data_IF_044814401674
#
_entry.id   IF_044814401674
#
_cell.length_a   1.000
_cell.length_b   1.000
_cell.length_c   1.000
_cell.angle_alpha   90.00
_cell.angle_beta   90.00
_cell.angle_gamma   90.00
#
_symmetry.space_group_name_H-M   'P 1'
#
loop_
_entity.id
_entity.type
_entity.pdbx_description
1 polymer ?
#
# COMPACT_ATOMS: atom_id res chain seq x y z
N UNK A 1 -24.62 -2.04 -25.93
CA UNK A 1 -23.73 -3.07 -26.17
C UNK A 1 -22.84 -2.59 -25.55
N UNK A 2 -22.42 -2.95 -24.22
CA UNK A 2 -21.14 -2.50 -23.56
C UNK A 2 -19.84 -3.80 -23.87
N UNK A 3 -18.60 -3.17 -24.56
CA UNK A 3 -17.16 -3.70 -24.61
C UNK A 3 -16.95 -3.54 -22.90
N UNK A 4 -16.03 -4.82 -22.48
CA UNK A 4 -14.99 -5.12 -21.39
C UNK A 4 -13.71 -5.28 -21.84
N UNK A 5 -13.02 -4.11 -21.38
CA UNK A 5 -11.91 -3.57 -22.42
C UNK A 5 -10.91 -4.52 -21.14
N UNK A 6 -10.39 -5.03 -21.20
CA UNK A 6 -9.07 -5.43 -20.07
C UNK A 6 -7.64 -5.01 -20.39
N UNK A 7 -7.41 -4.66 -21.68
CA UNK A 7 -5.80 -4.15 -22.25
C UNK A 7 -5.63 -2.54 -21.50
N UNK A 8 -4.50 -3.02 -20.53
CA UNK A 8 -4.35 -1.74 -19.96
C UNK A 8 -3.74 -0.45 -21.13
N UNK A 9 -2.93 -0.88 -22.04
CA UNK A 9 -2.20 -0.24 -22.58
C UNK A 9 -3.27 0.31 -23.96
N UNK A 10 -4.40 0.28 -23.99
CA UNK A 10 -5.72 0.53 -24.50
C UNK A 10 -6.07 1.59 -23.84
N UNK A 11 -6.51 1.73 -22.71
CA UNK A 11 -6.64 2.52 -21.64
C UNK A 11 -5.78 3.82 -21.43
N UNK A 12 -4.78 3.43 -21.25
CA UNK A 12 -3.18 4.54 -21.92
C UNK A 12 -3.18 5.13 -22.90
N UNK A 13 -3.92 4.48 -23.73
CA UNK A 13 -4.04 5.43 -25.30
C UNK A 13 -5.10 6.27 -25.04
N UNK A 14 -6.00 6.24 -24.44
CA UNK A 14 -7.41 6.91 -24.51
C UNK A 14 -7.36 8.08 -23.41
N UNK A 15 -6.29 7.81 -22.57
CA UNK A 15 -6.68 8.73 -20.95
C UNK A 15 -4.91 8.97 -20.80
N UNK A 16 -5.32 9.94 -20.07
CA UNK A 16 -3.94 10.84 -19.80
C UNK A 16 -3.96 10.70 -18.46
N UNK A 17 -3.03 10.30 -17.55
CA UNK A 17 -3.62 10.08 -16.15
C UNK A 17 -2.20 10.70 -15.49
N UNK A 18 -2.51 11.48 -14.48
CA UNK A 18 -1.51 12.57 -13.47
C UNK A 18 -1.30 12.15 -12.12
N UNK A 19 -0.10 11.71 -11.23
CA UNK A 19 -0.18 11.86 -10.09
C UNK A 19 0.49 12.73 -9.41
N UNK A 20 0.57 13.87 -8.82
CA UNK A 20 1.16 14.43 -7.60
C UNK A 20 1.07 14.10 -6.41
N UNK A 21 2.39 14.11 -5.98
CA UNK A 21 2.78 14.43 -4.61
C UNK A 21 2.86 15.55 -3.64
N UNK A 22 1.69 15.97 -3.23
CA UNK A 22 1.58 17.12 -2.33
C UNK A 22 2.85 17.33 -1.03
N UNK A 23 3.85 18.05 -0.89
CA UNK A 23 4.21 18.46 0.83
C UNK A 23 3.07 18.33 1.81
N UNK A 24 3.57 16.87 2.49
CA UNK A 24 3.16 16.48 3.80
C UNK A 24 2.63 17.55 4.68
N UNK A 25 1.15 17.08 5.08
CA UNK A 25 0.80 18.59 5.88
C UNK A 25 0.11 17.61 7.58
N UNK A 26 -0.21 18.46 8.79
CA UNK A 26 -0.74 18.01 9.65
C UNK A 26 -0.87 16.41 9.56
N UNK A 27 -0.04 15.54 9.42
CA UNK A 27 -0.19 13.89 9.90
C UNK A 27 -0.74 13.47 8.87
N UNK A 28 -0.86 13.95 7.61
CA UNK A 28 -1.56 13.23 6.41
C UNK A 28 -0.57 13.21 5.48
N UNK A 29 -0.72 12.26 3.97
CA UNK A 29 0.14 12.72 2.89
C UNK A 29 -1.05 12.75 1.72
N UNK A 30 -1.09 14.01 1.36
CA UNK A 30 -2.19 13.77 0.20
C UNK A 30 -1.17 13.80 -1.23
N UNK A 31 -2.32 13.06 -2.30
CA UNK A 31 -1.99 12.68 -3.93
C UNK A 31 -3.03 13.34 -4.19
N UNK A 32 -2.44 14.41 -5.30
CA UNK A 32 -3.77 15.30 -6.27
C UNK A 32 -3.70 14.07 -7.78
N UNK A 33 -4.80 13.69 -7.91
CA UNK A 33 -5.01 12.96 -9.20
C UNK A 33 -5.36 13.54 -10.00
N UNK A 34 -5.46 13.83 -11.37
CA UNK A 34 -6.05 13.80 -12.33
C UNK A 34 -5.85 12.69 -13.89
N UNK A 35 -7.25 12.64 -14.09
CA UNK A 35 -7.57 11.95 -15.54
C UNK A 35 -8.09 12.96 -16.53
N UNK A 36 -7.92 12.72 -17.66
CA UNK A 36 -8.59 13.25 -19.06
C UNK A 36 -8.35 12.26 -20.31
N UNK A 37 -9.49 12.73 -21.00
CA UNK A 37 -9.45 11.83 -22.64
C UNK A 37 -8.59 12.54 -23.45
N UNK A 38 -8.10 11.90 -23.61
CA UNK A 38 -6.97 11.86 -24.69
C UNK A 38 -7.26 12.38 -26.27
N UNK A 39 -7.23 12.84 -27.18
CA UNK A 39 -7.98 13.57 -28.14
C UNK A 39 -9.41 13.82 -28.59
N UNK A 40 -9.47 14.27 -27.48
CA UNK A 40 -11.73 14.59 -27.25
C UNK A 40 -12.14 14.97 -28.75
N UNK A 41 -11.38 15.87 -29.25
CA UNK A 41 -12.25 16.28 -30.50
C UNK A 41 -12.31 15.34 -31.66
N UNK A 42 -10.70 14.68 -32.17
CA UNK A 42 -11.30 12.96 -32.43
C UNK A 42 -12.09 11.99 -32.42
N UNK A 43 -12.06 11.96 -30.83
CA UNK A 43 -13.38 10.63 -30.65
C UNK A 43 -14.53 11.41 -30.78
N UNK A 44 -15.00 12.77 -30.82
CA UNK A 44 -16.60 13.40 -30.73
C UNK A 44 -16.58 13.25 -32.35
N UNK A 45 -15.24 13.50 -33.40
CA UNK A 45 -15.75 13.27 -34.87
C UNK A 45 -15.97 12.24 -35.04
N UNK A 46 -15.23 11.16 -34.80
CA UNK A 46 -15.09 9.89 -35.26
C UNK A 46 -15.92 8.76 -34.64
N UNK A 47 -16.57 9.00 -33.34
CA UNK A 47 -17.09 8.07 -32.47
C UNK A 47 -18.46 9.55 -32.17
N UNK A 48 -19.71 8.83 -31.97
CA UNK A 48 -21.18 9.34 -31.53
C UNK A 48 -21.54 9.70 -30.05
N UNK A 49 -20.54 8.78 -29.36
CA UNK A 49 -20.97 8.25 -28.11
C UNK A 49 -19.54 7.71 -27.60
N UNK A 50 -19.04 8.09 -26.39
CA UNK A 50 -17.74 7.57 -25.24
C UNK A 50 -18.22 7.48 -24.29
N UNK A 51 -17.77 6.92 -23.30
CA UNK A 51 -18.32 5.88 -21.78
C UNK A 51 -17.14 5.37 -21.47
N UNK A 52 -16.23 5.95 -20.69
CA UNK A 52 -15.02 5.01 -20.27
C UNK A 52 -15.67 4.75 -18.75
N UNK A 53 -15.81 3.86 -18.10
CA UNK A 53 -16.17 3.71 -16.59
C UNK A 53 -15.24 3.08 -16.07
N UNK A 54 -15.20 3.03 -14.45
CA UNK A 54 -14.43 2.45 -13.90
C UNK A 54 -13.03 2.31 -14.42
N UNK A 55 -11.92 3.56 -14.21
CA UNK A 55 -11.13 3.45 -14.69
C UNK A 55 -9.89 3.60 -13.94
N UNK A 56 -9.15 2.20 -13.80
CA UNK A 56 -8.14 2.47 -12.68
C UNK A 56 -7.36 3.39 -12.78
N UNK A 57 -7.03 3.87 -11.38
CA UNK A 57 -6.23 4.74 -11.26
C UNK A 57 -5.27 4.58 -10.34
N UNK A 58 -3.60 4.15 -9.63
CA UNK A 58 -3.50 3.92 -9.11
C UNK A 58 -2.34 4.38 -8.52
N UNK A 59 -2.54 4.75 -7.33
CA UNK A 59 -1.46 5.65 -6.21
C UNK A 59 -0.71 4.72 -5.27
N UNK A 60 1.17 4.54 -5.73
CA UNK A 60 2.02 3.98 -4.66
C UNK A 60 1.80 4.76 -3.23
N UNK A 61 1.08 4.52 -2.07
CA UNK A 61 1.70 5.12 -0.64
C UNK A 61 2.96 4.77 -0.46
N UNK A 62 3.38 5.40 0.24
CA UNK A 62 4.91 5.31 0.92
C UNK A 62 4.75 4.52 2.51
N UNK A 63 4.39 3.78 3.49
CA UNK A 63 4.23 3.65 4.04
C UNK A 63 5.56 3.02 5.24
N UNK A 64 6.68 3.00 4.35
CA UNK A 64 7.84 2.53 5.22
C UNK A 64 8.23 2.62 6.14
N UNK A 65 8.40 4.52 5.97
CA UNK A 65 8.86 5.30 7.48
C UNK A 65 7.72 5.21 8.77
N UNK A 66 6.72 5.10 8.14
CA UNK A 66 5.76 5.28 9.02
C UNK A 66 5.68 4.06 10.10
N UNK A 67 5.67 2.79 9.70
CA UNK A 67 5.98 1.22 10.17
C UNK A 67 6.94 1.47 10.90
N UNK A 68 8.23 1.71 10.12
CA UNK A 68 9.53 1.87 10.66
C UNK A 68 10.08 2.30 12.23
N UNK A 69 9.12 3.54 12.47
CA UNK A 69 9.37 4.21 13.67
C UNK A 69 8.37 3.59 14.98
N UNK A 70 7.47 2.55 14.23
CA UNK A 70 6.64 2.48 15.17
C UNK A 70 7.15 0.46 15.34
N UNK A 71 7.28 -0.56 14.66
CA UNK A 71 8.08 -1.32 14.92
C UNK A 71 8.98 -1.55 15.81
N UNK A 72 9.26 -2.08 17.32
CA UNK A 72 10.55 -2.02 17.51
C UNK A 72 11.60 -2.78 17.01
N UNK A 73 12.98 -2.11 17.21
CA UNK A 73 13.95 -3.01 16.61
C UNK A 73 14.31 -4.16 16.95
N UNK A 74 14.02 -4.59 18.23
CA UNK A 74 14.08 -6.19 18.65
C UNK A 74 13.23 -6.86 18.11
N UNK A 75 12.07 -6.44 17.33
CA UNK A 75 11.07 -7.63 17.26
C UNK A 75 11.69 -7.87 15.72
N UNK A 76 11.49 -6.88 14.80
CA UNK A 76 12.80 -6.81 13.82
C UNK A 76 13.90 -8.01 13.85
N UNK A 77 14.68 -7.81 14.69
CA UNK A 77 15.94 -8.44 14.81
C UNK A 77 15.46 -9.97 15.23
N UNK A 78 14.86 -9.94 16.13
CA UNK A 78 14.05 -11.49 16.70
C UNK A 78 13.35 -12.17 15.21
N UNK A 79 12.47 -11.62 14.10
CA UNK A 79 11.89 -11.90 13.23
C UNK A 79 13.31 -12.60 12.50
N UNK A 80 14.31 -11.68 11.87
CA UNK A 80 15.50 -11.91 11.25
C UNK A 80 16.32 -13.29 11.38
N UNK A 81 16.62 -13.16 12.93
CA UNK A 81 16.92 -14.59 13.28
C UNK A 81 16.24 -15.62 13.87
N UNK A 82 15.13 -15.80 13.78
CA UNK A 82 13.89 -16.72 13.26
C UNK A 82 14.26 -17.05 12.11
N UNK A 83 14.32 -16.30 10.83
CA UNK A 83 14.33 -16.88 9.47
C UNK A 83 15.82 -17.39 9.48
N UNK A 84 17.10 -16.97 10.23
CA UNK A 84 18.40 -17.19 9.87
C UNK A 84 18.09 -18.59 9.89
N UNK A 85 17.55 -18.98 11.16
CA UNK A 85 17.59 -20.16 11.73
C UNK A 85 16.81 -21.41 10.95
N UNK A 86 16.09 -21.10 9.82
CA UNK A 86 14.74 -22.00 8.74
C UNK A 86 15.59 -22.14 7.76
N UNK A 87 16.97 -21.55 7.44
CA UNK A 87 17.82 -21.51 6.11
C UNK A 87 18.97 -22.58 6.86
N UNK A 88 19.76 -23.39 5.61
CA UNK A 88 20.83 -24.24 5.84
C UNK A 88 21.81 -23.45 6.36
N UNK A 89 22.51 -23.64 7.72
CA UNK A 89 23.15 -23.30 7.99
C UNK A 89 24.25 -23.87 9.06
N UNK A 90 25.40 -23.25 9.18
CA UNK A 90 26.53 -24.98 10.22
C UNK A 90 25.98 -24.76 11.67
N UNK A 91 26.13 -25.91 12.21
CA UNK A 91 26.31 -26.19 13.74
C UNK A 91 26.31 -24.98 15.01
N UNK A 92 27.48 -24.36 14.21
CA UNK A 92 28.69 -23.21 15.07
C UNK A 92 27.42 -22.01 15.40
N UNK A 93 27.17 -21.82 14.01
CA UNK A 93 25.95 -20.46 13.70
C UNK A 93 24.63 -20.84 13.79
N UNK A 94 24.25 -21.92 14.14
CA UNK A 94 22.96 -22.22 15.03
C UNK A 94 23.13 -22.09 16.06
N UNK A 95 23.93 -22.44 16.99
CA UNK A 95 24.08 -22.52 18.46
C UNK A 95 24.39 -20.67 18.87
N UNK A 96 24.97 -20.15 17.51
CA UNK A 96 25.04 -18.82 17.82
C UNK A 96 23.94 -18.01 18.49
N UNK A 97 23.03 -18.50 16.95
CA UNK A 97 21.64 -17.49 16.56
C UNK A 97 20.62 -18.27 18.02
N UNK A 98 20.86 -19.50 18.08
CA UNK A 98 19.79 -19.96 19.33
C UNK A 98 20.05 -19.00 20.49
N UNK A 99 20.79 -18.88 21.00
CA UNK A 99 22.06 -17.90 22.05
C UNK A 99 21.48 -16.49 22.21
N UNK A 100 21.38 -15.97 20.85
CA UNK A 100 20.95 -14.73 20.54
C UNK A 100 19.84 -14.65 20.66
N UNK A 101 18.55 -15.69 20.40
CA UNK A 101 17.11 -15.89 20.10
C UNK A 101 16.82 -15.96 22.18
N UNK A 102 17.67 -16.65 23.00
CA UNK A 102 17.14 -16.84 24.19
C UNK A 102 17.08 -15.22 24.67
N UNK A 103 18.41 -14.69 24.36
CA UNK A 103 18.73 -13.38 24.56
C UNK A 103 17.56 -12.23 24.48
N UNK A 104 17.14 -12.38 23.15
CA UNK A 104 16.26 -11.46 22.67
C UNK A 104 15.00 -11.65 23.39
N UNK A 105 14.22 -12.93 23.85
CA UNK A 105 12.92 -13.64 24.66
C UNK A 105 13.39 -12.64 25.66
N UNK A 106 13.77 -12.22 26.59
CA UNK A 106 14.55 -11.37 27.58
C UNK A 106 13.56 -9.96 27.55
N UNK A 107 13.57 -9.33 26.58
CA UNK A 107 12.89 -7.99 26.00
C UNK A 107 11.50 -7.70 25.69
N UNK A 108 11.26 -7.03 26.84
CA UNK A 108 9.68 -6.41 26.95
C UNK A 108 9.09 -5.83 25.51
N UNK A 109 8.10 -7.24 24.85
CA UNK A 109 6.97 -6.62 24.21
C UNK A 109 5.67 -7.53 24.70
N UNK A 110 4.88 -7.25 24.80
CA UNK A 110 3.56 -8.08 24.55
C UNK A 110 2.99 -9.10 23.81
N UNK A 111 2.78 -10.28 23.93
CA UNK A 111 2.48 -11.07 22.66
C UNK A 111 3.75 -12.07 21.91
N UNK A 112 3.18 -13.04 21.42
CA UNK A 112 3.98 -13.94 20.57
C UNK A 112 4.16 -13.24 19.43
N UNK A 113 5.59 -13.33 18.86
CA UNK A 113 5.89 -13.43 17.36
C UNK A 113 4.69 -13.51 16.33
N UNK A 114 4.73 -14.43 16.29
CA UNK A 114 3.88 -15.17 15.28
C UNK A 114 2.72 -13.87 15.18
N UNK A 115 1.64 -14.49 16.04
CA UNK A 115 0.72 -13.08 16.86
C UNK A 115 0.81 -11.87 15.97
N UNK A 116 1.49 -10.92 16.90
CA UNK A 116 2.06 -9.58 16.54
C UNK A 116 2.11 -9.50 14.76
N UNK A 117 2.97 -10.76 14.49
CA UNK A 117 2.94 -10.76 12.88
C UNK A 117 1.88 -11.09 12.18
N UNK A 118 1.10 -11.92 12.72
CA UNK A 118 -0.13 -11.43 12.12
C UNK A 118 -1.36 -10.45 11.94
N UNK A 119 -1.34 -10.09 13.20
CA UNK A 119 -1.97 -8.58 13.64
C UNK A 119 -1.42 -7.51 12.53
N UNK A 120 0.03 -7.32 12.55
CA UNK A 120 0.60 -6.60 11.76
C UNK A 120 0.03 -6.76 10.11
N UNK A 121 0.28 -8.34 9.62
CA UNK A 121 -0.35 -8.24 8.26
C UNK A 121 -1.54 -8.39 7.70
N UNK A 122 -2.74 -8.11 9.11
CA UNK A 122 -3.86 -8.14 8.47
C UNK A 122 -4.11 -6.41 8.75
N UNK A 123 -3.31 -5.21 8.87
CA UNK A 123 -3.42 -3.72 8.49
C UNK A 123 -3.25 -3.56 7.36
N UNK A 124 -2.49 -4.51 6.49
CA UNK A 124 -2.35 -4.35 5.10
C UNK A 124 -3.27 -5.23 4.43
N UNK A 125 -4.10 -5.69 4.66
CA UNK A 125 -5.33 -6.16 3.80
C UNK A 125 -6.24 -5.26 3.16
N UNK A 126 -6.75 -4.92 2.36
CA UNK A 126 -7.40 -4.17 1.82
C UNK A 126 -8.47 -3.34 2.48
N UNK A 127 -8.92 -3.93 2.53
CA UNK A 127 -10.86 -4.20 3.78
C UNK A 127 -9.76 -3.11 5.05
N UNK A 128 -9.07 -3.90 5.56
CA UNK A 128 -8.42 -2.79 6.75
C UNK A 128 -7.72 -1.94 6.33
N UNK A 129 -6.74 -1.14 5.80
CA UNK A 129 -5.59 -0.41 4.97
C UNK A 129 -6.79 0.91 4.22
N UNK A 130 -8.10 0.14 3.65
CA UNK A 130 -9.14 1.74 3.41
C UNK A 130 -9.44 2.38 4.56
N UNK A 131 -9.15 2.24 5.81
CA UNK A 131 -9.95 3.22 6.69
C UNK A 131 -8.69 4.08 6.55
N UNK A 132 -7.86 4.21 6.19
CA UNK A 132 -6.71 4.92 6.32
C UNK A 132 -6.77 6.52 4.89
N UNK A 133 -7.28 5.48 4.05
CA UNK A 133 -7.28 6.46 2.78
C UNK A 133 -8.83 6.97 2.69
N UNK A 134 -8.88 8.23 2.31
CA UNK A 134 -10.05 9.24 1.86
C UNK A 134 -9.83 9.55 0.75
N UNK A 135 -11.07 9.32 -0.05
CA UNK A 135 -10.52 9.75 -1.79
C UNK A 135 -11.55 10.73 -1.69
N UNK A 136 -11.11 12.00 -2.72
CA UNK A 136 -12.51 12.98 -2.64
C UNK A 136 -12.45 13.39 -4.30
N UNK A 137 -13.94 14.15 -4.80
CA UNK A 137 -14.14 14.54 -5.61
C UNK A 137 -14.89 13.50 -6.49
N UNK A 138 -13.82 13.48 -7.77
CA UNK A 138 -14.50 12.90 -9.00
C UNK A 138 -13.90 11.55 -9.40
N UNK A 139 -13.39 10.94 -8.39
CA UNK A 139 -12.73 9.28 -7.86
C UNK A 139 -13.32 8.57 -6.61
N UNK A 140 -13.20 7.56 -6.92
CA UNK A 140 -13.87 6.93 -5.57
C UNK A 140 -12.84 5.56 -5.33
N UNK A 141 -12.79 4.84 -3.91
CA UNK A 141 -11.65 3.91 -3.73
C UNK A 141 -12.61 2.53 -4.50
N UNK A 142 -11.38 1.96 -4.82
CA UNK A 142 -11.59 0.71 -5.36
C UNK A 142 -11.08 -0.66 -4.60
N UNK A 143 -9.77 -0.47 -4.71
CA UNK A 143 -9.27 -1.63 -4.26
C UNK A 143 -7.19 -1.15 -3.49
N UNK A 144 -7.24 -1.50 -2.34
CA UNK A 144 -5.09 -1.22 -2.86
C UNK A 144 -4.53 -2.76 -2.28
N UNK A 145 -3.63 -2.56 -3.15
CA UNK A 145 -2.72 -4.05 -3.53
C UNK A 145 -1.18 -3.46 -2.61
N UNK A 146 -0.66 -5.26 -1.55
CA UNK A 146 0.80 -4.80 -1.20
C UNK A 146 1.55 -4.40 -2.31
N UNK A 147 2.95 -3.40 -2.24
CA UNK A 147 3.87 -3.17 -2.52
C UNK A 147 4.78 -4.53 -2.18
N UNK A 148 6.49 -4.15 -2.49
CA UNK A 148 6.66 -4.57 -2.06
C UNK A 148 7.56 -4.74 -0.45
N UNK A 149 8.23 -5.80 -0.19
CA UNK A 149 8.19 -6.26 1.43
C UNK A 149 9.35 -5.68 1.60
N UNK A 150 9.57 -5.31 3.15
CA UNK A 150 10.81 -4.94 3.72
C UNK A 150 11.55 -5.96 3.33
N UNK A 151 11.42 -6.66 3.91
CA UNK A 151 13.03 -8.05 3.55
C UNK A 151 12.23 -9.20 2.50
N UNK A 152 12.61 -8.82 1.56
CA UNK A 152 12.37 -9.47 0.08
C UNK A 152 12.97 -10.56 0.01
N UNK A 153 13.88 -11.16 1.19
CA UNK A 153 14.54 -12.42 0.71
C UNK A 153 13.82 -13.29 1.71
N UNK A 154 12.47 -13.39 2.44
CA UNK A 154 12.20 -14.08 3.53
C UNK A 154 11.32 -14.81 2.39
N UNK A 155 11.11 -16.32 3.28
CA UNK A 155 9.89 -17.31 2.69
C UNK A 155 8.09 -17.06 2.63
N UNK A 156 8.25 -15.73 3.22
CA UNK A 156 6.86 -15.12 3.93
C UNK A 156 6.95 -14.30 3.67
N UNK A 157 5.69 -13.22 3.52
CA UNK A 157 5.28 -11.73 3.43
C UNK A 157 5.67 -11.19 4.95
N UNK A 158 6.20 -10.28 4.69
CA UNK A 158 6.62 -9.24 5.95
C UNK A 158 5.85 -7.83 5.76
N UNK A 159 5.81 -6.56 6.48
CA UNK A 159 5.35 -5.82 5.95
C UNK A 159 5.60 -4.93 4.69
N UNK A 160 4.80 -4.70 3.67
CA UNK A 160 5.30 -3.99 2.83
C UNK A 160 5.90 -2.49 2.56
N UNK A 161 6.30 -2.33 1.94
CA UNK A 161 7.09 -0.80 1.84
C UNK A 161 6.22 0.39 1.88
N UNK A 162 4.85 -0.05 0.59
CA UNK A 162 4.22 0.72 -0.05
C UNK A 162 2.65 -0.19 -0.27
N UNK A 163 1.78 1.03 0.15
CA UNK A 163 0.88 0.33 -0.74
C UNK A 163 -0.07 0.82 -2.07
N UNK A 164 -0.18 -0.18 -2.86
CA UNK A 164 -0.86 0.47 -4.10
C UNK A 164 -2.19 0.52 -4.00
N UNK A 165 -2.62 1.82 -3.60
CA UNK A 165 -4.04 2.15 -3.96
C UNK A 165 -4.88 2.47 -4.86
N UNK A 166 -5.97 1.84 -5.51
CA UNK A 166 -6.52 1.71 -6.63
C UNK A 166 -7.68 2.39 -6.71
N UNK A 167 -7.94 3.31 -6.95
CA UNK A 167 -9.00 4.91 -7.39
C UNK A 167 -9.67 4.10 -8.71
N UNK A 168 -10.86 4.88 -8.71
CA UNK A 168 -11.59 4.40 -10.20
C UNK A 168 -12.65 6.05 -10.68
N UNK A 169 -12.38 6.28 -11.56
CA UNK A 169 -13.39 7.18 -11.79
C UNK A 169 -14.44 7.12 -13.59
N UNK A 170 -15.17 7.80 -13.40
CA UNK A 170 -15.57 7.51 -15.20
C UNK A 170 -15.51 8.97 -15.99
N UNK A 171 -14.92 8.61 -17.43
CA UNK A 171 -14.91 9.72 -17.89
C UNK A 171 -15.72 9.69 -19.18
N UNK A 172 -16.44 10.53 -19.88
CA UNK A 172 -17.18 11.20 -21.02
C UNK A 172 -17.36 12.34 -21.42
N UNK A 173 -17.63 12.56 -22.69
CA UNK A 173 -17.79 13.78 -23.37
C UNK A 173 -18.45 14.89 -22.90
N UNK A 174 -19.52 14.82 -22.09
CA UNK A 174 -20.20 15.98 -21.23
C UNK A 174 -18.56 16.05 -19.93
N UNK A 175 -17.95 14.68 -19.18
CA UNK A 175 -16.78 15.18 -18.19
C UNK A 175 -15.51 14.35 -18.71
N UNK A 176 -14.95 15.23 -19.58
CA UNK A 176 -13.98 14.32 -19.93
C UNK A 176 -12.49 14.71 -19.46
N UNK A 177 -12.62 14.90 -18.08
CA UNK A 177 -11.72 15.40 -17.33
C UNK A 177 -12.24 15.12 -15.92
N UNK A 178 -11.25 14.61 -15.12
CA UNK A 178 -11.58 14.35 -13.81
C UNK A 178 -10.43 14.74 -12.18
N UNK A 179 -10.94 15.23 -11.68
CA UNK A 179 -9.77 15.56 -10.56
C UNK A 179 -9.76 15.55 -8.76
N UNK A 180 -9.43 15.29 -8.53
CA UNK A 180 -9.40 14.41 -7.15
C UNK A 180 -8.30 14.37 -6.51
N UNK A 181 -8.46 14.15 -5.23
CA UNK A 181 -7.46 13.66 -4.17
C UNK A 181 -7.26 12.67 -3.56
N UNK A 182 -6.31 11.58 -3.42
CA UNK A 182 -6.34 11.05 -2.26
C UNK A 182 -5.43 11.21 -1.39
N UNK A 183 -6.08 10.91 0.23
CA UNK A 183 -5.24 11.28 1.01
C UNK A 183 -5.31 10.26 1.97
N UNK A 184 -3.84 9.82 2.49
CA UNK A 184 -3.31 9.22 3.28
C UNK A 184 -3.32 9.60 4.69
N UNK A 185 -4.06 9.17 5.41
CA UNK A 185 -3.94 9.30 7.06
C UNK A 185 -2.86 8.19 7.64
N UNK A 186 -1.45 9.26 7.69
CA UNK A 186 -0.15 8.81 8.24
C UNK A 186 -0.64 8.83 9.32
N UNK A 187 -0.54 9.60 10.06
CA UNK A 187 -0.93 9.51 12.11
C UNK A 187 -1.76 8.04 12.77
N UNK A 188 -2.64 8.46 11.77
CA UNK A 188 -3.79 6.89 12.12
C UNK A 188 -2.91 5.98 12.02
N UNK A 189 -2.15 5.96 11.01
CA UNK A 189 -1.81 4.68 10.61
C UNK A 189 -0.73 4.17 11.60
N UNK A 190 -0.12 4.90 11.79
CA UNK A 190 1.02 4.83 12.57
C UNK A 190 0.59 4.95 13.99
N UNK A 191 -0.49 5.05 14.38
CA UNK A 191 -1.26 4.86 16.10
C UNK A 191 -1.41 3.27 16.19
N UNK A 192 -2.21 2.94 14.88
CA UNK A 192 -3.13 1.71 14.47
C UNK A 192 -1.21 0.13 14.94
N UNK A 193 -0.76 0.59 14.38
CA UNK A 193 0.24 -0.74 14.03
C UNK A 193 0.84 -0.05 15.78
N UNK A 194 1.45 0.92 16.16
CA UNK A 194 1.53 1.40 18.01
C UNK A 194 1.18 0.67 18.74
N UNK A 195 -0.44 0.06 18.52
CA UNK A 195 -1.29 0.01 19.46
C UNK A 195 -0.96 -1.80 19.62
N UNK A 196 0.02 -2.66 17.92
CA UNK A 196 0.28 -3.55 18.40
C UNK A 196 0.87 -4.35 18.98
N UNK A 197 1.95 -3.34 19.54
CA UNK A 197 3.16 -3.26 20.01
C UNK A 197 3.38 -2.90 21.28
N UNK A 198 1.93 -3.31 21.86
CA UNK A 198 2.18 -2.43 23.34
C UNK A 198 3.24 -2.67 24.50
N UNK A 199 3.81 -1.27 25.47
CA UNK A 199 5.20 -1.82 26.62
C UNK A 199 4.30 -2.45 27.33
N UNK A 200 5.11 -3.30 27.75
CA UNK A 200 4.47 -3.96 29.01
C UNK A 200 5.26 -3.26 30.17
#
# INVERSE_FOLDING_TARGET
MGYIISDPNFIDSLVYKKVAQETPHNGVQDYWMAAQLKHLKVLQQDFGYVDLRDIDFSVDVSIYQDIKMKIPRIFGEKIETIIRLTQPIGRSEQGKLLSRLIHQQKQKYTGEEMELLKELQDLFNSSKFKQFIDIRKDFYYSDCVRGGDFYEKLPFPTWPRSMKVVSRTDLNFENPTADGNLIYKKDSFAEEIGKIFKPR
#
